data_IF_818969771271
#
_entry.id   IF_818969771271
#
_cell.length_a   1.000
_cell.length_b   1.000
_cell.length_c   1.000
_cell.angle_alpha   90.00
_cell.angle_beta   90.00
_cell.angle_gamma   90.00
#
_symmetry.space_group_name_H-M   'P 1'
#
loop_
_entity.id
_entity.type
_entity.pdbx_description
1 polymer ?
#
# COMPACT_ATOMS: atom_id res chain seq x y z
N UNK A 1 -8.71 -0.65 27.06
CA UNK A 1 -7.93 -1.18 25.86
C UNK A 1 -6.65 -0.72 25.44
N UNK A 2 -5.80 -0.59 26.40
CA UNK A 2 -3.90 -0.08 26.05
C UNK A 2 -3.44 -0.97 25.21
N UNK A 3 -4.12 -0.98 23.95
CA UNK A 3 -3.58 -1.71 22.79
C UNK A 3 -1.91 -1.81 22.66
N UNK A 4 -1.33 -0.58 23.11
CA UNK A 4 0.29 -0.59 23.15
C UNK A 4 0.38 1.03 24.03
N UNK A 5 1.88 0.84 24.91
CA UNK A 5 2.30 1.82 25.07
C UNK A 5 2.25 3.21 24.40
N UNK A 6 2.36 4.09 25.96
CA UNK A 6 2.11 5.36 25.34
C UNK A 6 3.64 5.85 24.09
N UNK A 7 3.22 6.72 23.04
CA UNK A 7 4.40 6.87 22.17
C UNK A 7 4.91 5.23 21.12
N UNK A 8 4.26 4.31 21.74
CA UNK A 8 4.44 3.53 20.52
C UNK A 8 3.16 2.82 19.46
N UNK A 9 3.53 2.20 18.84
CA UNK A 9 2.44 1.80 17.71
C UNK A 9 3.02 2.14 16.14
N UNK A 10 1.97 2.41 15.16
CA UNK A 10 1.88 2.62 13.75
C UNK A 10 1.99 4.03 13.61
N UNK A 11 3.28 4.92 13.28
CA UNK A 11 3.82 6.37 12.23
C UNK A 11 2.80 6.51 11.42
N UNK A 12 2.70 5.41 10.59
CA UNK A 12 1.75 5.45 9.08
C UNK A 12 1.13 4.38 8.45
N UNK A 13 0.42 4.27 8.24
CA UNK A 13 -0.37 3.34 6.98
C UNK A 13 -0.28 3.39 5.72
N UNK A 14 0.74 3.27 5.09
CA UNK A 14 0.33 3.85 3.60
C UNK A 14 -0.50 2.72 3.05
N UNK A 15 -1.51 2.63 2.47
CA UNK A 15 -2.49 2.16 1.44
C UNK A 15 -2.12 2.52 0.13
N UNK A 16 -0.77 1.03 -0.54
CA UNK A 16 -0.79 1.40 -2.02
C UNK A 16 -2.09 0.52 -2.83
N UNK A 17 -2.65 1.26 -3.88
CA UNK A 17 -3.73 0.10 -4.16
C UNK A 17 -3.36 0.59 -6.04
N UNK A 18 -3.93 -0.67 -7.10
CA UNK A 18 -4.15 -0.20 -7.91
C UNK A 18 -5.66 0.35 -8.60
N UNK A 19 -5.78 0.89 -9.49
CA UNK A 19 -7.22 1.66 -10.09
C UNK A 19 -7.21 1.21 -11.62
N UNK A 20 -8.25 1.08 -12.16
CA UNK A 20 -9.44 1.21 -13.33
C UNK A 20 -9.22 2.80 -13.54
N UNK A 21 -9.42 4.09 -12.76
CA UNK A 21 -9.77 5.08 -13.11
C UNK A 21 -8.76 6.09 -13.61
N UNK A 22 -8.29 6.34 -15.15
CA UNK A 22 -6.90 6.92 -15.31
C UNK A 22 -6.22 8.53 -14.41
N UNK A 23 -7.61 9.49 -14.84
CA UNK A 23 -7.65 10.17 -13.87
C UNK A 23 -7.40 10.16 -12.21
N UNK A 24 -7.28 9.26 -11.84
CA UNK A 24 -7.14 8.89 -10.64
C UNK A 24 -6.21 8.04 -10.20
N UNK A 25 -4.72 7.54 -11.43
CA UNK A 25 -3.53 7.38 -10.75
C UNK A 25 -2.40 8.58 -10.29
N UNK A 26 -1.91 8.51 -9.94
CA UNK A 26 -0.61 9.47 -9.15
C UNK A 26 -1.17 10.20 -7.73
N UNK A 27 -3.17 10.07 -7.54
CA UNK A 27 -2.96 10.61 -6.72
C UNK A 27 -3.46 10.43 -5.63
N UNK A 28 -2.93 11.11 -4.36
CA UNK A 28 -2.85 10.19 -2.95
C UNK A 28 -4.04 11.34 -1.71
N UNK A 29 -4.71 10.97 -0.96
CA UNK A 29 -4.90 11.39 -0.27
C UNK A 29 -4.69 10.88 1.54
N UNK A 30 -5.32 11.64 2.34
CA UNK A 30 -5.49 11.09 3.63
C UNK A 30 -6.83 11.09 3.89
N UNK A 31 -7.31 9.25 5.22
CA UNK A 31 -8.40 8.76 5.19
C UNK A 31 -8.99 10.03 6.12
N UNK A 32 -10.27 10.28 6.09
CA UNK A 32 -11.21 11.37 6.47
C UNK A 32 -11.25 10.96 7.90
N UNK A 33 -11.06 9.53 8.26
CA UNK A 33 -11.39 8.81 9.58
C UNK A 33 -10.28 7.99 10.47
N UNK A 34 -8.75 8.67 9.79
CA UNK A 34 -7.61 8.72 10.43
C UNK A 34 -6.88 9.14 9.74
N UNK A 35 -5.80 10.28 11.03
CA UNK A 35 -4.51 10.98 10.37
C UNK A 35 -3.39 10.19 9.87
N UNK A 36 -3.39 8.97 10.83
CA UNK A 36 -2.15 8.08 9.75
C UNK A 36 -2.40 7.08 8.80
N UNK A 37 -3.82 7.12 8.04
CA UNK A 37 -4.11 6.50 6.84
C UNK A 37 -3.63 7.09 5.63
N UNK A 38 -2.75 6.69 4.67
CA UNK A 38 -2.50 7.38 3.53
C UNK A 38 -2.97 5.99 2.39
N UNK A 39 -3.49 6.64 1.65
CA UNK A 39 -4.04 6.20 0.19
C UNK A 39 -3.48 6.73 -0.82
N UNK A 40 -2.89 6.02 -1.59
CA UNK A 40 -2.13 6.16 -3.34
C UNK A 40 -2.63 4.99 -3.76
N UNK A 41 -2.85 5.70 -5.03
CA UNK A 41 -3.03 4.98 -6.32
C UNK A 41 -1.77 4.79 -7.67
N UNK A 42 -1.16 3.93 -7.30
CA UNK A 42 0.10 3.98 -7.66
C UNK A 42 0.03 3.14 -8.96
N UNK A 43 -0.78 2.12 -9.20
CA UNK A 43 -0.71 0.89 -10.64
C UNK A 43 -2.13 1.08 -11.61
N UNK A 44 -1.73 1.86 -12.56
CA UNK A 44 -3.41 1.63 -13.46
C UNK A 44 -3.63 0.22 -13.85
N UNK A 45 -4.36 -0.22 -13.88
CA UNK A 45 -5.16 -1.56 -14.56
C UNK A 45 -6.23 -1.07 -15.33
N UNK A 46 -5.86 -1.13 -16.71
CA UNK A 46 -7.03 -1.37 -18.02
C UNK A 46 -7.63 -2.73 -18.53
N UNK A 47 -6.89 -3.64 -17.98
CA UNK A 47 -7.11 -4.75 -18.51
C UNK A 47 -6.24 -6.19 -17.46
N UNK A 48 -6.83 -7.73 -17.23
CA UNK A 48 -6.59 -8.47 -16.56
C UNK A 48 -4.97 -8.58 -17.35
N UNK A 49 -3.97 -8.91 -15.96
CA UNK A 49 -2.77 -9.22 -16.53
C UNK A 49 -1.60 -9.26 -15.48
N UNK A 50 -0.70 -9.32 -15.74
CA UNK A 50 0.80 -9.33 -14.73
C UNK A 50 0.88 -8.03 -14.69
N UNK A 51 1.18 -6.98 -13.64
CA UNK A 51 1.35 -5.91 -13.00
C UNK A 51 2.51 -5.55 -11.73
N UNK A 52 3.27 -5.01 -11.88
CA UNK A 52 3.86 -4.63 -10.70
C UNK A 52 3.55 -3.06 -9.80
N UNK A 53 3.54 -3.21 -8.69
CA UNK A 53 3.74 -2.24 -7.29
C UNK A 53 4.67 -2.55 -7.13
N UNK A 54 5.47 -1.14 -7.22
CA UNK A 54 6.41 -0.38 -6.40
C UNK A 54 6.21 0.38 -6.08
N UNK A 55 7.32 0.70 -4.98
CA UNK A 55 7.14 2.05 -3.98
C UNK A 55 8.40 2.43 -3.04
N UNK A 56 8.98 3.45 -3.23
CA UNK A 56 9.94 4.30 -2.26
C UNK A 56 9.62 4.87 -1.57
N UNK A 57 9.97 4.39 -0.04
CA UNK A 57 9.50 5.47 0.63
C UNK A 57 10.82 6.66 0.97
N UNK A 58 10.94 8.06 0.99
CA UNK A 58 11.08 9.11 1.02
C UNK A 58 12.22 8.67 1.68
N UNK A 59 12.02 8.21 2.69
CA UNK A 59 13.24 8.61 3.91
C UNK A 59 13.53 6.75 4.35
N UNK A 60 14.49 6.31 4.66
CA UNK A 60 14.47 4.90 5.26
C UNK A 60 13.33 4.36 6.60
N UNK A 61 12.72 3.32 6.18
CA UNK A 61 12.03 2.88 7.61
C UNK A 61 12.85 1.72 8.08
N UNK A 62 12.61 1.87 9.60
CA UNK A 62 13.50 1.06 10.27
C UNK A 62 12.30 -0.07 10.64
N UNK A 63 11.16 -0.02 10.61
CA UNK A 63 9.97 -1.20 10.64
C UNK A 63 8.80 -0.96 9.60
N UNK A 64 9.13 -2.22 8.74
CA UNK A 64 8.01 -2.01 8.03
C UNK A 64 6.81 -3.50 8.14
N UNK A 65 5.72 -3.00 8.56
CA UNK A 65 4.44 -3.98 8.04
C UNK A 65 3.92 -3.80 7.29
N UNK A 66 4.07 -5.26 6.13
CA UNK A 66 3.38 -5.64 4.71
C UNK A 66 1.92 -5.98 5.21
N UNK A 67 1.19 -5.52 4.68
CA UNK A 67 -0.24 -6.69 4.25
C UNK A 67 -0.72 -6.43 3.19
N UNK A 68 -1.22 -7.67 2.37
CA UNK A 68 -1.26 -7.65 1.10
C UNK A 68 -2.63 -7.56 1.52
N UNK A 69 -4.23 -7.09 0.85
CA UNK A 69 -5.19 -7.33 0.76
C UNK A 69 -6.04 -7.91 -0.61
N UNK A 70 -6.26 -8.21 -0.92
CA UNK A 70 -7.44 -7.93 -2.12
C UNK A 70 -8.79 -8.50 -1.99
N UNK A 71 -9.18 -7.53 -2.10
CA UNK A 71 -10.73 -6.85 -2.05
C UNK A 71 -11.45 -6.67 -3.30
N UNK A 72 -12.99 -7.46 -3.22
CA UNK A 72 -13.44 -7.29 -4.63
C UNK A 72 -14.82 -6.15 -3.72
N UNK A 73 -15.12 -4.82 -4.70
CA UNK A 73 -15.62 -4.22 -4.40
C UNK A 73 -17.23 -4.89 -4.26
N UNK A 74 -18.05 -3.67 -3.71
CA UNK A 74 -19.54 -4.16 -3.74
C UNK A 74 -20.34 -5.27 -5.09
N UNK A 75 -19.74 -4.86 -5.98
CA UNK A 75 -19.95 -5.21 -7.29
C UNK A 75 -20.15 -6.91 -7.54
N UNK A 76 -19.73 -7.65 -6.39
CA UNK A 76 -19.67 -8.95 -6.92
C UNK A 76 -18.43 -9.57 -7.79
N UNK A 77 -17.18 -8.87 -8.13
CA UNK A 77 -16.41 -9.21 -9.30
C UNK A 77 -15.59 -10.32 -8.66
N UNK A 78 -15.46 -11.06 -9.57
CA UNK A 78 -14.68 -12.57 -8.87
C UNK A 78 -13.38 -11.95 -9.46
N UNK A 79 -12.03 -12.67 -9.01
CA UNK A 79 -11.07 -12.60 -9.67
C UNK A 79 -9.77 -13.37 -9.19
N UNK A 80 -8.85 -14.09 -10.01
CA UNK A 80 -7.78 -14.83 -9.60
C UNK A 80 -6.75 -13.99 -10.09
N UNK A 81 -5.69 -14.06 -8.29
CA UNK A 81 -4.57 -13.04 -8.57
C UNK A 81 -3.58 -14.31 -7.56
N UNK A 82 -2.71 -14.20 -8.50
CA UNK A 82 -1.27 -14.85 -8.11
C UNK A 82 -0.11 -13.92 -7.64
N UNK A 83 0.42 -13.40 -6.12
CA UNK A 83 1.76 -13.40 -6.26
C UNK A 83 2.70 -14.12 -6.72
N UNK A 84 3.68 -13.68 -7.68
CA UNK A 84 4.68 -14.22 -8.35
C UNK A 84 6.29 -14.07 -7.44
N UNK A 85 6.01 -13.03 -7.02
CA UNK A 85 7.78 -12.20 -6.22
C UNK A 85 7.27 -10.91 -4.96
N UNK A 86 7.48 -11.10 -4.00
CA UNK A 86 7.76 -9.71 -3.23
C UNK A 86 8.93 -9.57 -2.61
N UNK A 87 9.52 -8.34 -3.25
CA UNK A 87 11.02 -7.95 -2.59
C UNK A 87 10.99 -6.60 -1.99
N UNK A 88 11.79 -6.91 -0.56
CA UNK A 88 12.12 -5.53 0.14
C UNK A 88 13.52 -5.23 -0.09
N UNK A 89 13.57 -3.85 -0.64
CA UNK A 89 14.84 -3.49 -0.72
C UNK A 89 15.50 -2.77 0.23
N UNK A 90 16.86 -3.13 0.91
CA UNK A 90 16.94 -2.22 2.09
C UNK A 90 18.42 -0.92 1.55
N UNK A 91 18.08 -0.21 2.55
CA UNK A 91 19.58 0.67 1.79
C UNK A 91 20.29 0.61 3.08
N UNK A 92 21.51 -0.32 2.85
CA UNK A 92 22.54 -0.64 3.97
C UNK A 92 23.30 0.77 3.94
N UNK A 93 23.23 0.92 5.17
CA UNK A 93 24.04 2.35 5.78
C UNK A 93 25.66 1.73 5.33
N UNK A 94 26.75 2.48 4.89
CA UNK A 94 28.24 2.75 5.03
C UNK A 94 28.08 3.11 6.50
N UNK A 95 28.65 2.07 7.10
CA UNK A 95 29.24 2.50 8.65
C UNK A 95 30.43 3.45 8.40
#
# INVERSE_FOLDING_TARGET
FKLAPEDSGVERINFLSTTQQKDRLGTSRQHPLSDLLYESRIVYLDAPGSFELKHDFPEPVETLGLWVSVDGDDTGSNFDLRIDSITLDTVSGSK
#
